data_IF_201457558298
#
_entry.id   IF_201457558298
#
_cell.length_a   1.000
_cell.length_b   1.000
_cell.length_c   1.000
_cell.angle_alpha   90.00
_cell.angle_beta   90.00
_cell.angle_gamma   90.00
#
_symmetry.space_group_name_H-M   'P 1'
#
loop_
_entity.id
_entity.type
_entity.pdbx_description
1 polymer ?
#
# COMPACT_ATOMS: atom_id res chain seq x y z
N UNK A 1 4.75 -27.16 -2.12
CA UNK A 1 5.08 -27.26 -0.41
C UNK A 1 4.57 -25.21 -0.87
N UNK A 2 3.85 -24.27 -0.12
CA UNK A 2 3.41 -23.20 -0.16
C UNK A 2 4.31 -22.44 0.72
N UNK A 3 4.88 -21.27 0.38
CA UNK A 3 6.08 -21.05 0.93
C UNK A 3 5.14 -20.01 2.12
N UNK A 4 4.80 -19.46 2.87
CA UNK A 4 4.29 -18.49 4.14
C UNK A 4 3.98 -17.27 3.34
N UNK A 5 3.43 -17.25 3.36
CA UNK A 5 3.40 -15.31 2.64
C UNK A 5 3.31 -14.56 4.37
N UNK A 6 4.31 -14.15 3.72
CA UNK A 6 4.77 -12.73 5.11
C UNK A 6 3.24 -11.13 4.85
N UNK A 7 2.35 -11.84 5.29
CA UNK A 7 0.96 -10.95 5.47
C UNK A 7 1.74 -10.77 6.52
N UNK A 8 0.95 -9.09 6.66
CA UNK A 8 0.80 -8.65 8.33
C UNK A 8 0.24 -9.20 9.05
N UNK A 9 0.33 -9.24 10.61
CA UNK A 9 -0.74 -9.79 11.40
C UNK A 9 -2.06 -9.07 11.39
N UNK A 10 -2.94 -9.97 11.67
CA UNK A 10 -4.76 -9.92 11.14
C UNK A 10 -5.18 -9.31 12.79
N UNK A 11 -4.60 -8.07 12.68
CA UNK A 11 -5.10 -7.25 14.01
C UNK A 11 -6.08 -6.00 13.58
N UNK A 12 -7.06 -6.03 14.35
CA UNK A 12 -8.03 -4.76 14.17
C UNK A 12 -8.49 -3.98 15.94
N UNK A 13 -8.72 -3.08 15.81
CA UNK A 13 -9.87 -2.22 17.31
C UNK A 13 -11.17 -2.24 16.41
N UNK A 14 -11.83 -2.90 17.68
CA UNK A 14 -13.35 -2.70 17.22
C UNK A 14 -13.88 -1.74 18.39
N UNK A 15 -14.60 -0.65 17.63
CA UNK A 15 -16.20 -0.27 18.68
C UNK A 15 -17.07 -1.12 18.28
N UNK A 16 -17.96 -0.86 19.46
CA UNK A 16 -19.46 -1.36 19.45
C UNK A 16 -20.01 -0.26 19.42
N UNK A 17 -20.97 0.00 18.30
CA UNK A 17 -21.68 0.96 18.19
C UNK A 17 -23.39 1.01 18.56
N UNK A 18 -23.84 2.20 19.19
CA UNK A 18 -24.97 1.86 19.96
C UNK A 18 -26.61 1.07 18.80
N UNK A 19 -26.18 1.07 17.68
CA UNK A 19 -26.96 0.81 16.75
C UNK A 19 -26.25 -0.81 16.84
N UNK A 20 -25.66 -1.64 17.12
CA UNK A 20 -25.53 -2.90 17.22
C UNK A 20 -24.14 -3.13 15.99
N UNK A 21 -23.66 -2.15 15.16
CA UNK A 21 -23.24 -2.01 14.30
C UNK A 21 -21.69 -2.27 14.72
N UNK A 22 -20.30 -2.90 14.18
CA UNK A 22 -19.09 -2.85 14.76
C UNK A 22 -18.67 -2.14 13.26
N UNK A 23 -17.57 -1.08 14.28
CA UNK A 23 -16.92 -0.34 13.15
C UNK A 23 -15.15 -0.78 13.88
N UNK A 24 -14.69 -1.63 12.24
CA UNK A 24 -13.26 -1.90 12.75
C UNK A 24 -12.66 -1.01 11.89
N UNK A 25 -11.11 -1.06 13.01
CA UNK A 25 -10.25 -0.09 11.71
C UNK A 25 -8.58 -0.63 12.17
N UNK A 26 -7.93 -0.10 11.88
CA UNK A 26 -6.41 -0.96 11.68
C UNK A 26 -5.78 -0.28 13.00
N UNK A 27 -5.05 -0.96 13.57
CA UNK A 27 -4.64 -0.72 14.90
C UNK A 27 -3.15 0.47 14.27
N UNK A 28 -2.66 -0.10 13.31
CA UNK A 28 -1.18 0.85 12.58
C UNK A 28 -1.62 2.21 11.82
N UNK A 29 -1.56 3.05 12.41
CA UNK A 29 -0.86 4.37 11.73
C UNK A 29 -0.56 4.15 10.40
N UNK A 30 -0.59 5.27 9.59
CA UNK A 30 -0.11 5.86 8.46
C UNK A 30 1.16 6.02 8.49
N UNK A 31 2.32 5.87 8.65
CA UNK A 31 3.14 6.46 8.24
C UNK A 31 3.51 7.44 7.07
N UNK A 32 4.21 8.66 7.28
CA UNK A 32 4.03 9.36 6.20
C UNK A 32 4.44 8.99 5.13
N UNK A 33 3.20 9.37 4.01
CA UNK A 33 3.02 8.64 2.72
C UNK A 33 3.05 9.98 1.54
N UNK A 34 3.31 9.86 -0.17
CA UNK A 34 4.05 10.53 -0.63
C UNK A 34 2.29 10.95 -0.95
N UNK A 35 1.87 12.54 -0.99
CA UNK A 35 0.55 12.91 -1.39
C UNK A 35 -0.01 12.84 -2.49
N UNK A 36 0.64 12.51 -3.51
CA UNK A 36 0.09 12.25 -5.08
C UNK A 36 1.00 11.09 -5.44
N UNK A 37 0.78 10.02 -6.55
CA UNK A 37 1.65 9.36 -6.99
C UNK A 37 2.92 10.02 -8.17
N UNK A 38 2.82 11.33 -8.30
CA UNK A 38 3.67 11.89 -8.94
C UNK A 38 4.90 12.33 -8.30
N UNK A 39 4.79 12.08 -6.81
CA UNK A 39 6.18 12.49 -6.09
C UNK A 39 6.98 10.77 -5.69
N UNK A 40 6.14 9.87 -5.89
CA UNK A 40 6.25 8.11 -6.15
C UNK A 40 7.70 8.29 -7.59
N UNK A 41 6.32 8.59 -8.46
CA UNK A 41 7.51 8.66 -10.34
C UNK A 41 8.60 9.47 -9.55
N UNK A 42 8.96 10.69 -9.23
CA UNK A 42 10.01 11.46 -8.82
C UNK A 42 11.06 10.61 -8.06
N UNK A 43 11.11 9.75 -6.94
CA UNK A 43 11.56 9.41 -6.20
C UNK A 43 11.94 7.89 -6.93
N UNK A 44 11.38 7.37 -7.57
CA UNK A 44 11.90 6.06 -8.11
C UNK A 44 12.92 6.37 -9.36
N UNK A 45 11.91 7.46 -10.32
CA UNK A 45 13.26 8.06 -11.48
C UNK A 45 14.58 8.33 -10.51
N UNK A 46 15.03 8.51 -9.14
CA UNK A 46 16.10 8.92 -9.01
C UNK A 46 16.69 8.12 -8.40
N UNK A 47 15.90 6.87 -7.61
CA UNK A 47 16.31 5.93 -6.84
C UNK A 47 16.92 4.79 -7.98
N UNK A 48 16.17 4.27 -9.02
CA UNK A 48 16.37 3.00 -9.84
C UNK A 48 16.68 3.84 -11.03
N UNK A 49 16.62 4.50 -11.63
CA UNK A 49 16.79 4.90 -12.97
C UNK A 49 16.67 4.29 -14.03
N UNK A 50 17.35 3.08 -14.11
CA UNK A 50 17.40 1.61 -14.50
C UNK A 50 16.47 0.78 -14.60
N UNK A 51 15.32 1.02 -13.72
CA UNK A 51 14.40 -0.02 -13.90
C UNK A 51 12.94 0.83 -14.92
N UNK A 52 12.66 -0.28 -15.66
CA UNK A 52 11.42 0.25 -16.80
C UNK A 52 10.29 0.40 -15.40
N UNK A 53 10.15 1.58 -15.09
CA UNK A 53 8.77 1.98 -13.80
C UNK A 53 7.19 1.91 -15.49
N UNK A 54 7.39 2.86 -16.53
CA UNK A 54 6.44 2.97 -17.34
C UNK A 54 7.45 2.89 -19.04
N UNK A 55 6.46 1.58 -19.75
CA UNK A 55 7.10 1.75 -20.89
C UNK A 55 6.01 2.26 -22.16
N UNK A 56 6.28 2.45 -23.29
CA UNK A 56 5.30 2.76 -24.25
C UNK A 56 5.71 1.32 -25.00
N UNK A 57 4.12 0.41 -25.45
CA UNK A 57 4.44 -0.77 -26.76
C UNK A 57 4.21 -0.50 -27.48
N UNK A 58 5.58 -0.45 -28.44
CA UNK A 58 5.75 -0.11 -30.05
C UNK A 58 5.45 -1.52 -30.28
N UNK A 59 3.56 -0.81 -30.97
CA UNK A 59 3.26 -2.24 -32.11
C UNK A 59 3.97 -1.87 -33.26
N UNK A 60 5.04 -3.48 -33.70
CA UNK A 60 5.35 -3.58 -35.24
C UNK A 60 4.03 -4.28 -35.84
#
# INVERSE_FOLDING_TARGET
MTEPLELAPPEVTVERLESGALLLRSPRALEPYPRCLGERLEHWARVAPERVFLGEKILG
#
